data_IF_125395762671
#
_entry.id   IF_125395762671
#
_cell.length_a   1.000
_cell.length_b   1.000
_cell.length_c   1.000
_cell.angle_alpha   90.00
_cell.angle_beta   90.00
_cell.angle_gamma   90.00
#
_symmetry.space_group_name_H-M   'P 1'
#
loop_
_entity.id
_entity.type
_entity.pdbx_description
1 polymer ?
#
# COMPACT_ATOMS: atom_id res chain seq x y z
N UNK A 1 -22.23 -14.45 -62.54
CA UNK A 1 -21.47 -13.88 -62.56
C UNK A 1 -21.69 -12.65 -61.43
N UNK A 2 -21.10 -12.81 -60.34
CA UNK A 2 -19.95 -11.79 -59.44
C UNK A 2 -20.76 -10.98 -59.07
N UNK A 3 -20.95 -10.00 -57.83
CA UNK A 3 -19.31 -9.83 -56.63
C UNK A 3 -20.93 -9.86 -55.79
N UNK A 4 -19.88 -10.15 -54.32
CA UNK A 4 -19.96 -9.69 -53.15
C UNK A 4 -19.74 -8.52 -52.77
N UNK A 5 -20.67 -7.44 -52.26
CA UNK A 5 -20.52 -6.67 -50.88
C UNK A 5 -21.06 -6.79 -49.59
N UNK A 6 -19.33 -6.89 -48.91
CA UNK A 6 -19.17 -6.97 -47.82
C UNK A 6 -18.84 -5.65 -47.38
N UNK A 7 -19.79 -4.57 -46.99
CA UNK A 7 -19.09 -3.64 -46.31
C UNK A 7 -19.02 -3.52 -44.90
N UNK A 8 -17.41 -4.20 -44.23
CA UNK A 8 -17.65 -3.69 -42.70
C UNK A 8 -17.63 -2.53 -42.47
N UNK A 9 -18.24 -2.17 -41.47
CA UNK A 9 -18.07 -0.43 -40.77
C UNK A 9 -17.65 -1.17 -39.53
N UNK A 10 -16.46 0.20 -39.63
CA UNK A 10 -15.88 -0.46 -38.39
C UNK A 10 -16.10 -0.02 -36.75
N UNK A 11 -16.47 -0.86 -36.09
CA UNK A 11 -16.49 -0.80 -35.02
C UNK A 11 -15.42 0.09 -33.91
N UNK A 12 -16.01 1.48 -33.74
CA UNK A 12 -15.30 2.62 -33.04
C UNK A 12 -15.11 2.32 -31.76
N UNK A 13 -14.68 1.30 -31.57
CA UNK A 13 -13.99 1.02 -30.17
C UNK A 13 -13.84 2.58 -29.20
N UNK A 14 -14.15 3.43 -28.52
CA UNK A 14 -14.06 4.32 -27.75
C UNK A 14 -13.20 3.71 -26.40
N UNK A 15 -12.24 3.57 -26.91
CA UNK A 15 -11.67 2.99 -25.38
C UNK A 15 -11.95 4.21 -24.24
N UNK A 16 -13.29 3.52 -23.45
CA UNK A 16 -13.11 4.67 -22.26
C UNK A 16 -11.94 4.70 -21.62
N UNK A 17 -11.12 5.63 -21.87
CA UNK A 17 -10.18 6.01 -20.50
C UNK A 17 -10.82 5.94 -19.10
N UNK A 18 -10.98 4.93 -18.59
CA UNK A 18 -11.43 5.02 -17.46
C UNK A 18 -10.24 6.16 -16.61
N UNK A 19 -10.55 7.30 -16.29
CA UNK A 19 -9.79 8.04 -15.73
C UNK A 19 -9.23 7.56 -14.26
N UNK A 20 -8.31 7.09 -14.05
CA UNK A 20 -8.04 6.33 -12.62
C UNK A 20 -8.62 7.18 -11.00
N UNK A 21 -9.55 6.53 -10.61
CA UNK A 21 -9.58 7.01 -9.68
C UNK A 21 -8.63 6.72 -8.25
N UNK A 22 -8.33 7.89 -7.69
CA UNK A 22 -7.21 8.04 -6.77
C UNK A 22 -6.81 6.83 -6.11
N UNK A 23 -5.51 6.17 -6.33
CA UNK A 23 -5.62 4.87 -5.36
C UNK A 23 -6.24 5.08 -3.69
N UNK A 24 -7.00 4.04 -3.52
CA UNK A 24 -7.95 3.37 -2.45
C UNK A 24 -8.97 4.12 -2.50
N UNK A 25 -9.11 5.38 -3.09
CA UNK A 25 -10.38 6.19 -2.62
C UNK A 25 -11.92 5.50 -2.40
N UNK A 26 -11.69 4.47 -3.08
CA UNK A 26 -13.09 2.79 -2.90
C UNK A 26 -12.81 2.49 -1.27
N UNK A 27 -11.95 2.05 -0.79
CA UNK A 27 -11.48 1.54 0.40
C UNK A 27 -11.77 2.83 1.68
N UNK A 28 -11.62 3.92 1.08
CA UNK A 28 -12.16 5.35 2.37
C UNK A 28 -13.33 5.32 2.72
N UNK A 29 -14.18 5.49 1.09
CA UNK A 29 -15.50 5.04 1.30
C UNK A 29 -16.44 3.92 1.69
N UNK A 30 -15.91 3.23 2.45
CA UNK A 30 -16.40 2.35 3.01
C UNK A 30 -16.53 2.18 4.22
N UNK A 31 -17.73 2.08 4.93
CA UNK A 31 -18.03 1.95 6.49
C UNK A 31 -17.56 0.75 7.12
N UNK A 32 -17.34 -0.13 6.47
CA UNK A 32 -16.29 -1.42 7.00
C UNK A 32 -15.00 -1.70 7.34
N UNK A 33 -14.20 -0.02 6.40
CA UNK A 33 -12.75 -0.27 6.55
C UNK A 33 -12.43 1.14 7.44
N UNK A 34 -11.54 0.72 8.67
CA UNK A 34 -10.82 1.73 9.17
C UNK A 34 -9.85 2.76 8.67
N UNK A 35 -9.67 3.51 8.37
CA UNK A 35 -8.68 4.29 7.54
C UNK A 35 -8.32 5.30 8.29
N UNK A 36 -6.96 5.52 8.26
CA UNK A 36 -5.65 6.52 9.26
C UNK A 36 -4.69 7.04 8.00
N UNK A 37 -5.29 8.17 7.52
CA UNK A 37 -4.43 9.19 6.58
C UNK A 37 -3.40 10.02 7.31
N UNK A 38 -2.18 9.89 6.95
CA UNK A 38 -1.10 10.86 7.46
C UNK A 38 -0.40 11.45 6.32
N UNK A 39 -0.31 12.79 6.71
CA UNK A 39 0.51 13.41 5.17
C UNK A 39 1.61 14.25 5.85
N UNK A 40 2.14 14.44 4.77
CA UNK A 40 3.58 15.32 5.07
C UNK A 40 3.37 16.11 6.17
N UNK A 41 2.46 17.16 5.78
CA UNK A 41 2.37 17.82 6.76
C UNK A 41 1.93 17.82 8.22
N UNK A 42 1.68 16.20 8.73
CA UNK A 42 1.41 16.38 9.92
C UNK A 42 2.45 15.80 10.13
N UNK A 43 3.35 14.79 9.55
CA UNK A 43 5.01 14.52 9.61
C UNK A 43 6.12 15.64 10.21
N UNK A 44 5.76 16.77 9.38
CA UNK A 44 6.76 18.49 9.51
C UNK A 44 6.33 18.66 10.74
N UNK A 45 4.69 18.91 11.33
CA UNK A 45 4.15 19.32 12.63
C UNK A 45 5.41 17.90 13.48
N UNK A 46 4.84 16.79 13.59
CA UNK A 46 5.39 16.03 14.80
C UNK A 46 7.49 16.22 14.40
N UNK A 47 7.86 16.46 13.83
CA UNK A 47 9.31 16.30 13.76
C UNK A 47 10.09 17.54 13.96
N UNK A 48 9.06 18.45 14.96
CA UNK A 48 9.04 19.85 15.40
C UNK A 48 9.19 19.65 16.73
N UNK A 49 8.69 18.31 17.32
CA UNK A 49 8.48 18.36 19.01
C UNK A 49 9.56 17.42 19.04
N UNK A 50 9.97 18.18 20.33
CA UNK A 50 11.47 17.51 20.43
C UNK A 50 11.21 16.39 21.84
N UNK A 51 11.34 15.02 21.01
CA UNK A 51 11.24 13.90 21.67
C UNK A 51 12.71 13.60 22.11
N UNK A 52 12.60 13.60 23.44
CA UNK A 52 13.86 12.65 23.89
C UNK A 52 13.73 11.26 24.01
N UNK A 53 12.85 10.96 23.46
CA UNK A 53 13.72 9.63 22.99
C UNK A 53 14.09 9.16 21.80
N UNK A 54 15.34 8.03 22.11
CA UNK A 54 15.68 8.06 20.67
C UNK A 54 15.05 7.32 19.58
N UNK A 55 14.26 6.27 19.71
CA UNK A 55 13.42 5.66 18.50
C UNK A 55 12.36 6.50 18.31
N UNK A 56 11.77 7.27 19.04
CA UNK A 56 10.98 8.05 18.15
C UNK A 56 11.54 9.42 17.56
N UNK A 57 13.30 9.70 17.61
CA UNK A 57 14.08 10.83 16.56
C UNK A 57 14.76 9.70 15.39
N UNK A 58 14.75 8.38 15.53
CA UNK A 58 15.29 7.78 14.37
C UNK A 58 13.72 7.67 13.24
N UNK A 59 12.34 7.22 13.76
CA UNK A 59 11.22 7.26 13.27
C UNK A 59 10.94 8.93 12.80
N UNK A 60 11.34 9.81 13.34
CA UNK A 60 11.26 11.29 13.12
C UNK A 60 12.05 11.34 11.34
N UNK A 61 13.01 10.77 11.50
CA UNK A 61 14.33 11.19 10.41
C UNK A 61 13.75 10.48 9.30
N UNK A 62 12.93 9.21 9.73
CA UNK A 62 12.71 8.43 8.09
C UNK A 62 10.80 9.39 8.07
N UNK A 63 10.68 9.90 8.94
CA UNK A 63 8.90 10.21 9.08
C UNK A 63 9.29 11.49 8.14
N UNK A 64 9.88 12.62 8.30
CA UNK A 64 10.26 13.55 7.16
C UNK A 64 10.71 13.29 5.91
N UNK A 65 11.25 12.33 5.49
CA UNK A 65 10.97 11.51 3.89
C UNK A 65 10.08 11.15 3.55
N UNK A 66 8.77 10.80 4.37
CA UNK A 66 7.67 10.64 3.34
C UNK A 66 6.80 11.86 3.24
N UNK A 67 5.97 11.61 2.16
CA UNK A 67 4.80 12.48 1.43
C UNK A 67 3.39 11.94 1.95
N UNK A 68 3.43 10.80 2.29
CA UNK A 68 2.22 10.01 2.65
C UNK A 68 1.98 9.01 3.36
N UNK A 69 1.57 8.63 4.51
CA UNK A 69 1.12 7.22 4.70
C UNK A 69 -0.33 6.83 4.53
N UNK A 70 -0.55 6.14 4.72
CA UNK A 70 -2.16 5.69 4.50
C UNK A 70 -2.38 4.04 5.09
N UNK A 71 -2.92 4.12 6.26
CA UNK A 71 -3.43 2.40 7.02
C UNK A 71 -5.07 2.53 6.38
N UNK A 72 -5.27 0.99 6.01
CA UNK A 72 -6.68 0.59 5.94
C UNK A 72 -6.41 -0.76 6.79
N UNK A 73 -7.45 -0.97 7.58
CA UNK A 73 -7.96 -2.47 7.96
C UNK A 73 -9.39 -2.61 8.58
N UNK A 74 -9.66 -3.55 7.72
CA UNK A 74 -10.90 -4.32 8.08
C UNK A 74 -11.03 -6.37 8.98
N UNK A 75 -11.89 -6.24 10.04
CA UNK A 75 -12.34 -7.65 10.66
C UNK A 75 -13.11 -8.31 9.75
N UNK A 76 -14.10 -7.26 8.72
CA UNK A 76 -14.96 -7.55 7.64
C UNK A 76 -14.67 -8.09 6.70
N UNK A 77 -14.72 -9.63 6.11
CA UNK A 77 -14.65 -10.86 5.44
C UNK A 77 -14.81 -9.93 3.73
N UNK A 78 -15.82 -9.83 3.35
CA UNK A 78 -16.68 -9.00 2.39
C UNK A 78 -15.59 -7.53 2.20
N UNK A 79 -15.51 -6.74 3.38
CA UNK A 79 -14.08 -5.23 3.10
C UNK A 79 -13.24 -6.12 3.00
N UNK A 80 -12.61 -6.99 3.46
CA UNK A 80 -11.08 -7.76 3.09
C UNK A 80 -11.33 -7.76 1.85
N UNK A 81 -12.04 -8.87 1.24
CA UNK A 81 -11.80 -9.14 -0.16
C UNK A 81 -11.95 -7.66 -1.49
N UNK A 82 -12.94 -6.52 -0.92
CA UNK A 82 -13.01 -5.43 -1.74
C UNK A 82 -10.85 -5.18 -1.51
N UNK A 83 -10.41 -4.74 -0.12
CA UNK A 83 -9.46 -4.44 0.15
C UNK A 83 -8.31 -4.79 -0.84
N UNK A 84 -8.40 -6.46 -0.55
CA UNK A 84 -7.37 -7.05 -1.82
C UNK A 84 -7.22 -7.12 -3.48
N UNK A 85 -8.43 -7.35 -3.69
CA UNK A 85 -9.14 -6.22 -5.07
C UNK A 85 -8.59 -5.39 -5.57
N UNK A 86 -8.55 -4.63 -4.96
CA UNK A 86 -7.97 -2.94 -4.95
C UNK A 86 -6.65 -2.71 -5.19
N UNK A 87 -5.76 -3.73 -3.78
CA UNK A 87 -4.36 -3.31 -3.90
C UNK A 87 -4.04 -4.32 -5.03
N UNK A 88 -4.20 -5.50 -5.24
CA UNK A 88 -3.84 -6.32 -6.95
C UNK A 88 -3.96 -5.25 -8.01
N UNK A 89 -5.28 -5.02 -8.43
CA UNK A 89 -5.38 -3.86 -9.15
C UNK A 89 -4.22 -2.51 -8.66
N UNK A 90 -3.71 -2.54 -7.45
CA UNK A 90 -2.93 -0.81 -7.47
C UNK A 90 -1.80 -1.05 -7.72
N UNK A 91 -1.13 -2.63 -7.26
CA UNK A 91 0.04 -3.08 -7.29
C UNK A 91 0.86 -3.30 -9.21
N UNK A 92 -0.30 -3.43 -9.65
CA UNK A 92 0.02 -3.40 -11.54
C UNK A 92 -0.20 -2.10 -12.07
N UNK A 93 -0.82 -1.24 -11.60
CA UNK A 93 -1.65 -0.11 -12.20
C UNK A 93 -0.05 0.58 -12.01
N UNK A 94 0.12 0.82 -10.42
CA UNK A 94 1.67 1.61 -9.87
C UNK A 94 2.88 0.91 -10.51
N UNK A 95 2.74 -0.49 -11.19
CA UNK A 95 4.33 -1.17 -11.27
C UNK A 95 4.76 -1.42 -10.42
N UNK A 96 4.50 -2.02 -9.26
CA UNK A 96 4.96 -2.07 -8.22
C UNK A 96 5.61 -3.30 -7.85
N UNK A 97 6.65 -3.75 -8.00
CA UNK A 97 7.33 -4.94 -7.85
C UNK A 97 7.40 -6.22 -6.04
N UNK A 98 7.23 -6.85 -6.63
CA UNK A 98 7.50 -7.83 -5.07
C UNK A 98 8.41 -7.91 -4.57
N UNK A 99 9.17 -7.14 -3.12
CA UNK A 99 10.24 -7.29 -2.50
C UNK A 99 10.06 -8.44 -1.86
N UNK A 100 9.52 -9.01 -0.75
CA UNK A 100 9.83 -9.82 0.07
C UNK A 100 8.23 -10.15 0.29
N UNK A 101 7.71 -11.94 0.98
CA UNK A 101 6.58 -12.44 1.14
C UNK A 101 7.18 -13.19 2.15
N UNK A 102 6.23 -12.94 3.00
CA UNK A 102 6.07 -13.84 4.34
C UNK A 102 4.94 -14.61 4.31
N UNK A 103 5.02 -16.26 4.77
CA UNK A 103 3.81 -17.05 4.52
C UNK A 103 3.99 -17.91 5.13
N UNK A 104 3.36 -18.25 6.08
CA UNK A 104 3.15 -19.71 7.12
C UNK A 104 1.59 -19.86 7.58
N UNK A 105 1.30 -20.88 8.77
CA UNK A 105 0.10 -20.63 8.98
C UNK A 105 -0.58 -19.35 10.11
N UNK A 106 0.69 -18.77 10.61
CA UNK A 106 0.26 -17.78 11.71
C UNK A 106 0.14 -16.48 10.57
N UNK A 107 1.31 -16.51 9.76
CA UNK A 107 1.23 -14.84 8.90
C UNK A 107 1.01 -15.27 7.32
N UNK A 108 0.57 -14.28 6.49
CA UNK A 108 0.54 -14.09 5.00
C UNK A 108 0.38 -12.72 4.92
N UNK A 109 2.43 -12.27 4.72
CA UNK A 109 2.54 -10.76 4.71
C UNK A 109 3.17 -10.90 3.09
N UNK A 110 3.02 -9.48 2.20
CA UNK A 110 3.45 -9.16 1.19
C UNK A 110 3.78 -7.41 1.11
N UNK A 111 5.07 -7.38 1.20
CA UNK A 111 5.56 -5.98 0.47
C UNK A 111 6.08 -6.03 -1.23
N UNK A 112 5.81 -4.74 -1.48
CA UNK A 112 5.92 -4.26 -3.08
C UNK A 112 6.61 -3.24 -2.46
N UNK A 113 7.18 -2.62 -3.53
CA UNK A 113 8.09 -1.32 -3.85
C UNK A 113 7.63 -0.80 -5.35
N UNK A 114 7.73 0.58 -5.44
CA UNK A 114 8.44 0.97 -6.56
C UNK A 114 9.78 1.67 -6.31
N UNK A 115 10.43 1.46 -7.95
CA UNK A 115 12.38 1.59 -7.32
C UNK A 115 12.07 3.20 -6.95
N UNK A 116 13.19 3.93 -6.61
CA UNK A 116 13.86 4.93 -6.37
C UNK A 116 14.84 5.54 -6.81
N UNK A 117 15.38 6.31 -6.61
CA UNK A 117 16.54 6.51 -6.87
C UNK A 117 18.20 5.75 -6.87
N UNK A 118 18.24 4.77 -5.78
CA UNK A 118 18.53 3.65 -6.15
C UNK A 118 18.28 2.53 -5.79
N UNK A 119 18.97 1.47 -5.47
CA UNK A 119 18.97 -0.09 -5.26
C UNK A 119 18.23 -0.31 -3.70
N UNK A 120 18.46 0.72 -2.62
CA UNK A 120 18.05 0.61 -1.61
C UNK A 120 16.93 1.59 -1.19
N UNK A 121 16.94 2.30 -1.74
CA UNK A 121 15.84 3.26 -2.32
C UNK A 121 14.44 3.71 -2.66
N UNK A 122 13.20 3.25 -2.38
CA UNK A 122 11.76 3.29 -2.73
C UNK A 122 11.18 4.86 -3.04
N UNK A 123 10.28 4.86 -3.71
CA UNK A 123 9.67 5.90 -3.91
C UNK A 123 8.53 5.24 -3.13
N UNK A 124 8.12 4.09 -3.05
CA UNK A 124 6.49 3.81 -2.76
C UNK A 124 6.56 2.44 -2.22
N UNK A 125 6.30 1.91 -0.98
CA UNK A 125 5.98 0.54 -0.33
C UNK A 125 5.21 0.54 0.07
N UNK A 126 4.02 -1.00 -0.53
CA UNK A 126 3.29 -1.50 -0.16
C UNK A 126 3.01 -2.64 0.42
N UNK A 127 2.53 -2.64 2.25
CA UNK A 127 2.79 -3.56 2.91
C UNK A 127 1.31 -4.35 2.80
N UNK A 128 1.03 -5.82 2.75
CA UNK A 128 -0.46 -6.13 2.58
C UNK A 128 0.20 -7.55 3.82
N UNK A 129 -1.12 -7.47 4.58
CA UNK A 129 -1.17 -8.48 5.73
C UNK A 129 -2.57 -8.86 5.30
N UNK A 130 -2.47 -10.04 4.63
CA UNK A 130 -3.95 -11.25 4.35
C UNK A 130 -4.12 -11.77 5.73
N UNK A 131 -5.53 -12.11 6.31
CA UNK A 131 -6.21 -12.84 7.60
C UNK A 131 -5.50 -14.18 7.07
N UNK A 132 -4.98 -14.55 8.31
CA UNK A 132 -4.45 -16.21 8.26
C UNK A 132 -5.48 -16.73 9.65
N UNK A 133 -4.61 -18.26 10.27
CA UNK A 133 -5.30 -19.15 11.31
C UNK A 133 -5.68 -18.33 12.43
N UNK A 134 -4.82 -17.21 12.83
CA UNK A 134 -4.68 -16.72 13.87
C UNK A 134 -5.20 -15.13 13.57
N UNK A 135 -5.11 -14.40 12.83
CA UNK A 135 -5.72 -13.21 12.76
C UNK A 135 -7.17 -13.08 11.82
N UNK A 136 -7.79 -12.30 12.12
CA UNK A 136 -9.45 -12.01 10.86
C UNK A 136 -9.12 -11.00 10.55
N UNK A 137 -7.73 -10.12 10.64
CA UNK A 137 -7.55 -8.77 10.42
C UNK A 137 -7.20 -8.52 8.83
N UNK A 138 -7.63 -8.24 7.94
CA UNK A 138 -6.96 -7.76 6.48
C UNK A 138 -6.21 -6.28 6.73
N UNK A 139 -4.70 -6.08 6.32
CA UNK A 139 -4.35 -4.76 6.88
C UNK A 139 -3.59 -4.47 5.95
N UNK A 140 -3.26 -2.93 5.14
CA UNK A 140 -3.13 -2.68 4.27
C UNK A 140 -2.40 -1.44 4.69
N UNK A 141 -1.16 -1.35 4.22
CA UNK A 141 -0.39 0.23 4.66
C UNK A 141 0.57 0.35 3.22
N UNK A 142 0.42 1.48 2.90
CA UNK A 142 0.76 2.59 1.39
C UNK A 142 2.12 3.53 1.99
N UNK A 143 2.95 3.93 1.75
CA UNK A 143 3.85 4.23 2.35
C UNK A 143 4.50 4.95 0.82
N UNK A 144 4.30 6.46 1.14
CA UNK A 144 4.93 7.51 -0.02
C UNK A 144 6.37 8.18 0.47
N UNK A 145 7.11 8.13 -0.77
CA UNK A 145 8.41 9.04 0.00
C UNK A 145 9.82 8.90 -0.71
N UNK A 146 10.82 9.42 0.06
CA UNK A 146 12.32 9.06 -0.13
C UNK A 146 11.99 7.78 0.97
N UNK A 147 11.94 6.65 0.76
CA UNK A 147 11.84 5.29 1.85
C UNK A 147 13.31 4.58 1.46
N UNK A 148 13.96 4.23 3.02
CA UNK A 148 15.00 3.46 2.67
C UNK A 148 14.75 2.36 3.29
N UNK A 149 14.85 1.62 2.37
CA UNK A 149 14.62 0.00 2.87
C UNK A 149 15.02 -0.44 3.69
N UNK A 150 16.16 -0.03 4.10
CA UNK A 150 17.45 -0.23 5.43
C UNK A 150 16.52 -0.19 6.66
N UNK A 151 15.74 1.11 6.76
CA UNK A 151 14.94 1.24 8.15
C UNK A 151 14.21 1.02 8.18
N UNK A 152 13.01 -0.64 7.10
CA UNK A 152 12.25 -1.22 7.11
C UNK A 152 11.63 -1.60 8.59
N UNK A 153 12.76 -2.42 9.17
CA UNK A 153 12.76 -2.89 10.71
C UNK A 153 12.35 -1.66 11.49
N UNK A 154 13.13 -0.62 11.63
CA UNK A 154 12.10 0.92 12.73
C UNK A 154 10.97 1.10 12.47
N UNK A 155 10.47 1.47 10.70
CA UNK A 155 9.32 1.35 10.54
C UNK A 155 8.14 0.44 11.21
N UNK A 156 8.42 -1.09 10.62
CA UNK A 156 7.83 -2.19 11.56
C UNK A 156 7.54 -2.10 13.35
N UNK A 157 8.73 -1.79 13.89
CA UNK A 157 8.33 -1.82 14.92
C UNK A 157 6.99 -0.99 15.90
N UNK A 158 7.62 0.47 15.00
CA UNK A 158 7.00 1.60 15.75
C UNK A 158 5.60 1.89 15.33
N UNK A 159 5.49 1.26 13.97
CA UNK A 159 3.94 1.18 14.05
C UNK A 159 3.15 0.03 14.40
N UNK A 160 1.90 0.29 14.77
CA UNK A 160 0.95 -0.54 15.98
C UNK A 160 0.70 -1.74 15.19
N UNK A 161 1.45 -2.12 14.38
CA UNK A 161 1.07 -3.28 13.33
C UNK A 161 0.54 -4.98 14.28
N UNK A 162 -0.12 -5.51 13.84
CA UNK A 162 -0.15 -6.86 15.04
C UNK A 162 1.49 -7.44 15.15
N UNK A 163 1.37 -7.94 16.06
CA UNK A 163 2.62 -8.43 17.13
C UNK A 163 2.90 -9.68 16.47
N UNK A 164 2.53 -9.94 15.48
CA UNK A 164 3.33 -11.31 14.56
C UNK A 164 4.59 -10.37 13.46
N UNK A 165 4.36 -9.13 12.95
CA UNK A 165 5.27 -8.59 12.25
C UNK A 165 6.41 -8.35 12.74
N UNK A 166 6.50 -8.01 14.11
CA UNK A 166 7.34 -7.47 14.54
C UNK A 166 8.71 -8.12 14.96
N UNK A 167 8.93 -9.25 14.83
CA UNK A 167 9.51 -10.81 15.16
C UNK A 167 10.40 -11.31 13.40
N UNK A 168 9.58 -10.48 12.78
CA UNK A 168 10.87 -10.82 11.66
C UNK A 168 12.16 -9.90 11.75
N UNK A 169 13.33 -10.47 11.98
CA UNK A 169 14.47 -10.25 11.95
C UNK A 169 15.30 -10.76 10.56
#
# INVERSE_FOLDING_TARGET
>A
MKINKLFILPALLVAMSVCGQPAFDRLEANNDITTLVVSQKMFQMLSKIDSKDADAKEFMDIANKLKSMKVFSTENAKAASVMKTEVQQYVKSAALSELMRVKDKNQNVKFYTKGGKDANKVSELLMVVEPSTNTTQMVILSLTGDIDLSKLGVLTKNMNLPQEIKDIK
#
